data_IF_468181688460
#
_entry.id   IF_468181688460
#
_cell.length_a   1.000
_cell.length_b   1.000
_cell.length_c   1.000
_cell.angle_alpha   90.00
_cell.angle_beta   90.00
_cell.angle_gamma   90.00
#
_symmetry.space_group_name_H-M   'P 1'
#
loop_
_entity.id
_entity.type
_entity.pdbx_description
1 polymer ?
#
# COMPACT_ATOMS: atom_id res chain seq x y z
N UNK A 1 12.18 -5.32 -7.81
CA UNK A 1 12.37 -4.40 -6.72
C UNK A 1 12.75 -3.49 -6.87
N UNK A 2 12.87 -2.30 -5.47
CA UNK A 2 12.94 -0.76 -6.07
C UNK A 2 14.38 -0.33 -4.82
N UNK A 3 14.63 0.40 -5.46
CA UNK A 3 15.73 0.81 -4.37
C UNK A 3 15.30 2.06 -3.51
N UNK A 4 16.12 2.97 -2.61
CA UNK A 4 15.49 3.78 -1.47
C UNK A 4 14.96 5.09 -2.39
N UNK A 5 15.54 5.58 -3.70
CA UNK A 5 15.69 7.00 -4.72
C UNK A 5 13.61 6.35 -4.78
N UNK A 6 13.91 5.07 -5.81
CA UNK A 6 12.59 4.84 -5.78
C UNK A 6 11.45 4.99 -4.97
N UNK A 7 11.87 4.60 -3.85
CA UNK A 7 10.75 4.01 -3.04
C UNK A 7 10.17 5.70 -2.51
N UNK A 8 11.21 6.27 -2.33
CA UNK A 8 11.01 7.85 -1.74
C UNK A 8 9.72 8.24 -3.47
N UNK A 9 9.82 8.10 -4.52
CA UNK A 9 9.47 8.64 -5.31
C UNK A 9 8.36 8.07 -5.56
N UNK A 10 8.04 6.79 -5.24
CA UNK A 10 7.13 5.92 -5.45
C UNK A 10 6.13 6.30 -4.56
N UNK A 11 6.45 6.22 -3.36
CA UNK A 11 5.88 6.41 -1.64
C UNK A 11 5.31 7.47 -1.53
N UNK A 12 5.93 8.75 -2.21
CA UNK A 12 5.31 10.40 -1.86
C UNK A 12 6.58 10.63 -0.40
N UNK A 13 6.98 9.58 -0.06
CA UNK A 13 7.79 9.80 1.42
C UNK A 13 9.18 10.49 0.90
N UNK A 14 9.46 11.89 1.72
CA UNK A 14 10.61 12.31 2.25
C UNK A 14 11.89 11.50 2.12
N UNK A 15 13.27 11.49 2.21
CA UNK A 15 14.37 10.89 2.20
C UNK A 15 14.44 10.27 3.35
N UNK A 16 14.09 11.80 4.55
CA UNK A 16 14.12 11.74 6.25
C UNK A 16 12.80 10.38 6.71
N UNK A 17 11.85 10.86 6.16
CA UNK A 17 10.50 10.08 6.85
C UNK A 17 11.09 8.69 6.02
N UNK A 18 11.34 8.04 4.83
CA UNK A 18 11.62 6.89 4.71
C UNK A 18 12.66 6.32 5.32
N UNK A 19 13.74 6.85 6.00
CA UNK A 19 15.15 6.53 6.80
C UNK A 19 14.55 6.50 8.16
N UNK A 20 13.23 7.52 8.69
CA UNK A 20 12.92 7.15 10.12
C UNK A 20 11.88 6.09 10.29
N UNK A 21 11.16 5.71 8.92
CA UNK A 21 10.13 4.70 9.38
C UNK A 21 10.87 3.60 8.77
N UNK A 22 12.03 3.29 8.00
CA UNK A 22 12.56 2.09 7.92
C UNK A 22 13.92 1.66 8.03
N UNK A 23 14.14 2.81 9.14
CA UNK A 23 15.60 2.59 9.24
C UNK A 23 16.14 1.70 10.31
N UNK A 24 16.65 0.85 10.66
CA UNK A 24 17.21 -0.19 11.84
C UNK A 24 17.50 0.76 12.97
N UNK A 25 17.28 0.90 14.12
CA UNK A 25 17.54 1.85 15.09
C UNK A 25 16.87 2.94 15.28
N UNK A 26 15.65 3.26 14.76
CA UNK A 26 14.86 4.05 14.71
C UNK A 26 13.51 4.35 14.98
N UNK A 27 12.21 4.73 14.49
CA UNK A 27 11.82 3.77 14.76
C UNK A 27 10.63 3.23 14.03
N UNK A 28 11.61 2.07 13.39
CA UNK A 28 11.19 0.90 12.79
C UNK A 28 10.41 0.18 12.33
N UNK A 29 9.42 1.01 11.88
CA UNK A 29 7.41 1.04 11.62
C UNK A 29 7.76 -0.17 10.35
N UNK A 30 8.38 -0.05 9.29
CA UNK A 30 8.24 -1.15 8.30
C UNK A 30 9.82 -1.17 7.88
N UNK A 31 10.52 -2.49 7.60
CA UNK A 31 11.88 -2.84 7.50
C UNK A 31 11.68 -2.96 5.99
N UNK A 32 12.94 -2.61 5.16
CA UNK A 32 12.80 -3.04 3.68
C UNK A 32 12.82 -4.40 3.47
N UNK A 33 12.54 -4.87 2.35
CA UNK A 33 12.27 -6.45 2.29
C UNK A 33 14.11 -7.18 2.23
N UNK A 34 14.66 -6.15 1.33
CA UNK A 34 16.47 -6.88 2.01
C UNK A 34 17.45 -5.32 2.13
N UNK A 35 17.74 -5.71 3.40
CA UNK A 35 18.42 -4.75 4.50
C UNK A 35 19.78 -4.09 3.65
N UNK A 36 20.21 -2.80 4.24
CA UNK A 36 21.39 -2.42 3.67
C UNK A 36 22.75 -3.46 4.46
N UNK A 37 23.72 -3.85 3.30
CA UNK A 37 24.67 -4.50 4.02
C UNK A 37 26.39 -4.01 3.51
N UNK A 38 26.02 -2.97 3.86
CA UNK A 38 27.47 -1.89 3.59
C UNK A 38 27.55 -1.31 2.09
N UNK A 39 28.97 -0.53 2.11
CA UNK A 39 29.13 0.28 0.91
C UNK A 39 28.36 -0.66 -0.43
N UNK A 40 27.99 0.34 -1.18
CA UNK A 40 27.36 -0.39 -2.15
C UNK A 40 25.81 -1.23 -2.51
N UNK A 41 25.93 -1.57 -0.87
CA UNK A 41 24.62 -2.28 -1.09
C UNK A 41 23.36 -2.04 -0.45
N UNK A 42 22.25 -1.60 -1.29
CA UNK A 42 21.52 -0.73 -0.96
C UNK A 42 20.19 -1.28 -0.77
N UNK A 43 19.46 -0.74 0.23
CA UNK A 43 18.34 -1.46 0.94
C UNK A 43 17.05 -1.66 -0.39
N UNK A 44 16.50 -2.50 -0.51
CA UNK A 44 15.54 -2.95 -1.09
C UNK A 44 14.18 -2.95 -1.10
N UNK A 45 13.00 -2.41 -1.76
CA UNK A 45 11.73 -2.49 -1.48
C UNK A 45 11.20 -3.65 -2.64
N UNK A 46 10.21 -4.05 -2.44
CA UNK A 46 9.26 -4.96 -2.50
C UNK A 46 7.72 -4.13 -2.72
N UNK A 47 7.10 -4.60 -4.25
CA UNK A 47 5.83 -3.77 -4.27
C UNK A 47 4.67 -3.22 -2.77
N UNK A 48 4.69 -4.80 -2.35
CA UNK A 48 3.94 -4.91 -1.13
C UNK A 48 4.63 -4.02 -0.28
N UNK A 49 5.85 -3.58 0.05
CA UNK A 49 6.54 -2.74 1.15
C UNK A 49 6.31 -1.45 0.61
N UNK A 50 6.09 -1.25 -0.72
CA UNK A 50 6.07 0.48 -1.13
C UNK A 50 4.03 0.84 -1.09
N UNK A 51 3.10 -0.31 -1.19
CA UNK A 51 2.06 -0.29 -1.06
C UNK A 51 1.99 0.46 0.45
N UNK A 52 2.29 -0.89 1.46
CA UNK A 52 2.32 -0.10 2.65
C UNK A 52 2.79 1.22 3.01
N UNK A 53 3.87 1.89 2.47
CA UNK A 53 4.75 2.40 2.79
C UNK A 53 3.44 4.06 2.56
N UNK A 54 2.65 3.54 1.11
CA UNK A 54 2.07 4.95 0.76
C UNK A 54 0.24 4.79 1.41
N UNK A 55 0.11 3.69 2.04
CA UNK A 55 -1.45 4.05 2.82
C UNK A 55 -0.93 4.74 3.85
N UNK A 56 0.44 4.35 4.81
CA UNK A 56 0.81 4.48 5.90
C UNK A 56 0.81 6.16 5.93
N UNK A 57 1.52 6.60 4.81
CA UNK A 57 1.56 7.86 4.35
C UNK A 57 0.02 8.56 4.57
N UNK A 58 -0.60 7.92 3.80
CA UNK A 58 -1.75 8.76 3.55
C UNK A 58 -2.92 9.07 5.32
N UNK A 59 -2.63 7.58 5.89
CA UNK A 59 -3.31 7.63 7.01
C UNK A 59 -2.71 8.31 8.07
N UNK A 60 -1.31 8.76 8.06
CA UNK A 60 -0.43 9.96 9.25
C UNK A 60 -1.03 11.50 8.33
N UNK A 61 -0.45 11.45 7.41
CA UNK A 61 -0.96 12.77 6.81
C UNK A 61 -2.01 13.57 6.31
N UNK A 62 -3.16 12.69 6.61
CA UNK A 62 -4.17 13.08 6.30
C UNK A 62 -5.50 12.86 7.65
N UNK A 63 -5.42 11.76 7.99
CA UNK A 63 -5.91 11.15 8.94
C UNK A 63 -5.34 11.77 10.53
N UNK A 64 -4.38 11.85 10.42
CA UNK A 64 -3.32 12.31 11.65
C UNK A 64 -3.37 10.68 12.85
N UNK A 65 -3.16 9.42 11.76
CA UNK A 65 -2.79 7.92 12.61
C UNK A 65 -1.39 8.57 13.53
N UNK A 66 -1.20 8.37 14.50
CA UNK A 66 0.66 8.34 15.25
C UNK A 66 1.17 7.15 14.74
N UNK A 67 2.00 7.54 14.51
CA UNK A 67 3.50 6.87 14.27
C UNK A 67 3.64 5.47 15.09
N UNK A 68 3.45 5.95 16.38
CA UNK A 68 3.35 4.66 16.85
C UNK A 68 2.59 3.70 16.79
N UNK A 69 1.10 3.78 16.33
CA UNK A 69 0.24 3.16 15.96
C UNK A 69 0.42 2.19 14.45
N UNK A 70 1.14 3.27 13.40
CA UNK A 70 1.80 2.65 12.44
C UNK A 70 2.25 1.15 12.16
N UNK A 71 2.83 1.18 13.19
CA UNK A 71 3.75 -0.25 13.61
C UNK A 71 3.12 -1.48 13.03
N UNK A 72 1.78 -1.67 14.11
CA UNK A 72 0.97 -2.63 13.97
C UNK A 72 0.28 -2.56 12.27
N UNK A 73 -0.09 -1.43 12.22
CA UNK A 73 -1.09 -1.74 10.71
C UNK A 73 0.17 -1.82 9.92
N UNK A 74 0.96 -1.26 9.66
CA UNK A 74 2.00 -1.88 8.92
C UNK A 74 2.20 -3.29 8.48
N UNK A 75 2.14 -4.31 10.14
CA UNK A 75 2.68 -5.59 10.61
C UNK A 75 1.42 -6.41 9.50
N UNK A 76 0.08 -6.08 10.13
CA UNK A 76 -1.13 -6.53 9.20
C UNK A 76 -1.36 -6.56 8.32
N UNK A 77 -1.01 -5.10 7.12
CA UNK A 77 -1.16 -4.83 6.08
C UNK A 77 -0.29 -5.97 5.28
N UNK A 78 0.94 -5.83 5.78
CA UNK A 78 2.04 -6.81 5.28
C UNK A 78 1.46 -7.95 5.62
N UNK A 79 1.24 -8.85 5.97
CA UNK A 79 0.67 -10.19 6.07
C UNK A 79 -0.85 -10.39 5.64
N UNK A 80 -1.37 -9.44 4.52
CA UNK A 80 -2.53 -9.30 4.00
C UNK A 80 -2.05 -9.39 2.66
N UNK A 81 -0.79 -8.83 2.45
CA UNK A 81 -0.19 -8.36 1.06
C UNK A 81 0.22 -9.49 0.59
N UNK A 82 1.22 -10.49 1.44
CA UNK A 82 2.42 -11.59 1.46
C UNK A 82 1.23 -12.74 0.62
N UNK A 83 0.16 -12.90 0.39
CA UNK A 83 -0.77 -13.89 0.10
C UNK A 83 -1.94 -13.70 -1.25
N UNK A 84 -1.33 -11.89 -1.57
CA UNK A 84 -2.30 -11.62 -2.08
C UNK A 84 -1.13 -10.77 -3.76
N UNK A 85 -1.78 -11.68 -4.93
CA UNK A 85 -0.98 -10.99 -6.03
C UNK A 85 -1.46 -9.84 -6.33
N UNK A 86 -0.82 -9.17 -7.06
CA UNK A 86 -0.84 -7.62 -7.26
C UNK A 86 -2.42 -7.26 -8.41
N UNK A 87 -2.49 -7.66 -9.35
CA UNK A 87 -4.02 -7.79 -10.06
C UNK A 87 -5.25 -7.95 -8.77
N UNK A 88 -4.98 -8.85 -8.10
CA UNK A 88 -5.84 -8.98 -7.36
C UNK A 88 -6.63 -7.78 -6.18
N UNK A 89 -5.86 -7.02 -6.24
CA UNK A 89 -5.98 -6.20 -5.59
C UNK A 89 -6.93 -4.38 -6.21
N UNK A 90 -6.98 -4.72 -7.17
CA UNK A 90 -7.69 -3.59 -7.98
C UNK A 90 -9.30 -3.91 -7.55
N UNK A 91 -9.96 -4.58 -6.97
CA UNK A 91 -11.47 -4.25 -6.86
C UNK A 91 -11.28 -3.94 -5.22
N UNK A 92 -10.36 -4.35 -4.09
CA UNK A 92 -10.15 -3.85 -2.84
C UNK A 92 -9.71 -2.45 -2.50
N UNK A 93 -10.04 -2.17 -1.13
CA UNK A 93 -10.08 -1.18 -0.24
C UNK A 93 -9.11 -1.72 0.69
N UNK A 94 -8.42 -0.48 1.36
CA UNK A 94 -7.85 -0.59 2.86
C UNK A 94 -8.66 -0.42 3.52
N UNK A 95 -9.16 -0.86 4.78
CA UNK A 95 -10.46 -0.65 5.66
C UNK A 95 -9.71 -0.94 6.73
N UNK A 96 -9.58 0.27 8.12
CA UNK A 96 -9.06 0.54 9.20
C UNK A 96 -10.35 0.41 10.22
N UNK A 97 -10.10 -0.93 10.46
CA UNK A 97 -11.53 -1.10 12.04
C UNK A 97 -11.13 -0.63 13.02
N UNK A 98 -9.70 -0.26 13.73
CA UNK A 98 -9.42 0.25 14.89
C UNK A 98 -7.98 0.80 14.18
N UNK A 99 -7.17 1.31 15.63
CA UNK A 99 -6.17 2.19 15.38
C UNK A 99 -4.69 1.51 15.09
N UNK A 100 -5.00 -0.59 15.50
CA UNK A 100 -4.03 -1.11 14.76
C UNK A 100 -3.92 -2.21 14.05
N UNK A 101 -5.16 -2.29 13.22
CA UNK A 101 -5.46 -3.82 12.04
C UNK A 101 -6.51 -3.08 11.16
N UNK A 102 -5.40 -3.13 10.21
CA UNK A 102 -6.35 -2.58 8.91
C UNK A 102 -6.54 -4.09 7.93
N UNK A 103 -7.96 -4.32 6.97
CA UNK A 103 -8.04 -5.10 6.64
C UNK A 103 -8.00 -4.48 4.78
N UNK A 104 -8.30 -5.63 3.89
CA UNK A 104 -8.54 -5.55 2.19
C UNK A 104 -9.49 -6.39 1.91
N UNK A 105 -10.77 -5.47 1.92
CA UNK A 105 -12.11 -6.04 1.52
C UNK A 105 -12.73 -5.12 0.40
N UNK A 106 -13.64 -5.59 -0.43
CA UNK A 106 -14.76 -5.67 -1.54
C UNK A 106 -15.63 -4.70 -0.98
N UNK A 107 -15.86 -4.86 0.11
CA UNK A 107 -17.23 -4.80 1.23
C UNK A 107 -17.19 -4.05 2.66
N UNK A 108 -16.25 -2.82 2.43
CA UNK A 108 -16.32 -1.78 3.50
C UNK A 108 -16.92 -0.93 3.76
N UNK A 109 -18.65 -1.85 3.98
CA UNK A 109 -19.64 -1.07 4.61
C UNK A 109 -19.86 -0.73 6.05
N UNK A 110 -19.21 -2.10 6.53
CA UNK A 110 -19.65 -2.01 8.17
C UNK A 110 -18.22 -1.59 8.87
N UNK A 111 -17.22 -0.88 8.10
CA UNK A 111 -16.09 -0.39 8.76
C UNK A 111 -16.44 1.37 8.76
N UNK A 112 -17.42 1.65 7.83
CA UNK A 112 -17.91 3.00 7.20
C UNK A 112 -18.77 3.36 8.30
N UNK A 113 -19.43 2.42 8.60
CA UNK A 113 -21.02 2.42 9.57
C UNK A 113 -20.43 2.40 10.70
N UNK A 114 -19.15 1.58 11.47
CA UNK A 114 -18.79 2.16 12.67
C UNK A 114 -17.41 3.26 12.75
N UNK A 115 -17.41 3.97 11.76
CA UNK A 115 -16.84 5.11 11.81
C UNK A 115 -15.03 5.01 11.34
N UNK A 116 -14.64 3.70 10.98
CA UNK A 116 -13.53 3.42 10.47
C UNK A 116 -13.14 4.34 9.44
N UNK A 117 -11.75 4.04 9.18
CA UNK A 117 -10.97 4.41 8.01
C UNK A 117 -10.89 4.23 6.58
N UNK A 118 -11.35 4.26 5.90
CA UNK A 118 -11.38 3.41 4.37
C UNK A 118 -10.57 4.27 3.41
N UNK A 119 -9.38 3.53 2.83
CA UNK A 119 -8.59 3.89 1.87
C UNK A 119 -9.03 3.75 0.49
N UNK A 120 -9.23 4.27 -0.86
CA UNK A 120 -9.10 3.58 -2.12
C UNK A 120 -7.89 3.12 -2.51
N UNK A 121 -7.56 1.51 -2.88
CA UNK A 121 -6.50 1.41 -3.11
C UNK A 121 -5.76 1.45 -4.53
N UNK A 122 -6.42 2.02 -5.95
CA UNK A 122 -6.94 2.56 -6.77
C UNK A 122 -6.24 3.34 -7.61
N UNK A 123 -5.58 4.98 -6.64
CA UNK A 123 -4.86 5.55 -6.85
C UNK A 123 -3.48 5.31 -6.53
N UNK A 124 -3.27 4.41 -5.54
CA UNK A 124 -2.02 3.61 -5.12
C UNK A 124 -1.44 2.30 -5.83
N UNK A 125 -2.14 1.59 -6.38
CA UNK A 125 -1.99 0.40 -7.53
C UNK A 125 -1.35 1.30 -8.84
N UNK A 126 -1.94 2.07 -9.26
CA UNK A 126 -1.93 2.90 -10.29
C UNK A 126 -0.73 3.19 -10.33
N UNK A 127 0.50 3.74 -9.71
CA UNK A 127 1.29 4.62 -9.10
C UNK A 127 2.43 2.97 -9.61
N UNK A 128 2.07 2.32 -8.84
CA UNK A 128 2.90 1.01 -8.31
C UNK A 128 2.97 0.13 -10.04
N UNK A 129 1.93 0.15 -10.63
CA UNK A 129 1.69 -0.97 -11.96
C UNK A 129 1.79 0.08 -13.15
N UNK A 130 2.39 1.16 -13.28
CA UNK A 130 3.22 1.85 -14.17
C UNK A 130 4.88 1.66 -13.59
N UNK A 131 5.50 1.60 -12.68
CA UNK A 131 6.48 1.69 -12.31
C UNK A 131 7.10 0.11 -12.45
N UNK A 132 6.06 -0.79 -12.21
CA UNK A 132 6.77 -2.22 -12.78
C UNK A 132 6.24 -2.74 -14.16
N UNK A 133 5.58 -1.84 -15.26
CA UNK A 133 4.90 -1.69 -16.52
C UNK A 133 4.05 -3.34 -16.31
N UNK A 134 3.41 -2.81 -15.50
CA UNK A 134 2.38 -3.55 -15.59
C UNK A 134 0.45 -2.90 -16.32
N UNK A 135 -0.52 -3.96 -16.28
CA UNK A 135 -1.21 -3.52 -17.05
C UNK A 135 -1.66 -2.96 -15.97
N UNK A 136 -2.74 -1.64 -16.18
CA UNK A 136 -3.67 -0.70 -15.22
C UNK A 136 -5.11 -1.80 -15.50
N UNK A 137 -5.59 -2.03 -14.50
CA UNK A 137 -7.05 -2.42 -14.74
C UNK A 137 -8.05 -1.14 -15.30
N UNK A 138 -7.79 -1.24 -16.64
CA UNK A 138 -9.36 -0.27 -17.23
C UNK A 138 -10.27 -1.20 -17.08
N UNK A 139 -11.42 -0.65 -16.34
CA UNK A 139 -12.43 -1.45 -16.02
C UNK A 139 -13.10 -1.29 -17.70
N UNK A 140 -12.69 -2.61 -18.89
CA UNK A 140 -13.36 -2.10 -20.28
C UNK A 140 -15.01 -2.09 -19.73
N UNK A 141 -15.30 -0.99 -20.52
CA UNK A 141 -16.81 -0.97 -20.97
C UNK A 141 -17.52 -1.93 -21.25
N UNK A 142 -18.60 -2.24 -19.85
CA UNK A 142 -19.40 -3.61 -20.12
C UNK A 142 -19.65 -3.25 -21.74
N UNK A 143 -19.49 -3.75 -23.07
CA UNK A 143 -19.85 -4.41 -24.02
C UNK A 143 -21.81 -4.46 -23.91
N UNK A 144 -22.03 -3.57 -24.34
CA UNK A 144 -23.66 -3.55 -24.28
C UNK A 144 -24.15 -5.12 -24.68
N UNK A 145 -25.18 -5.38 -24.13
CA UNK A 145 -26.01 -6.98 -24.31
C UNK A 145 -26.06 -6.99 -25.96
N UNK A 146 -25.20 -8.12 -27.15
CA UNK A 146 -25.81 -7.86 -28.52
C UNK A 146 -27.13 -7.90 -28.58
N UNK A 147 -28.43 -7.99 -28.87
CA UNK A 147 -29.51 -8.79 -28.98
C UNK A 147 -29.33 -9.16 -30.19
N UNK A 148 -29.57 -10.76 -29.86
CA UNK A 148 -29.24 -11.58 -30.88
C UNK A 148 -31.18 -11.22 -31.78
N UNK A 149 -31.03 -11.18 -33.14
CA UNK A 149 -32.25 -11.04 -33.53
C UNK A 149 -32.36 -12.25 -33.93
N UNK A 150 -33.92 -13.15 -33.80
CA UNK A 150 -33.84 -14.35 -34.53
C UNK A 150 -34.48 -14.25 -35.63
#
# INVERSE_FOLDING_TARGET
MFQASDATRLTGLTRNQLREWCGSGRRGILEPDVSPAGPGRHAMYAWQTLLTLRLLLVLHARFGVEIGQLADVAKTLRIRLKGTSFPALWPLRAAMVDSQTIELTTHPEDVIADGGIVLPLRPHLEVLATAMSLPVDEQLPLLPPMAVSR
#
